data_IF_085992425861
#
_entry.id   IF_085992425861
#
_cell.length_a   1.000
_cell.length_b   1.000
_cell.length_c   1.000
_cell.angle_alpha   90.00
_cell.angle_beta   90.00
_cell.angle_gamma   90.00
#
_symmetry.space_group_name_H-M   'P 1'
#
loop_
_entity.id
_entity.type
_entity.pdbx_description
1 polymer ?
#
# COMPACT_ATOMS: atom_id res chain seq x y z
N UNK A 1 25.52 14.78 -9.62
CA UNK A 1 24.40 15.67 -9.81
C UNK A 1 23.66 14.64 -9.16
N UNK A 2 23.12 15.39 -7.89
CA UNK A 2 22.71 14.45 -7.00
C UNK A 2 20.87 14.61 -7.10
N UNK A 3 20.49 13.66 -7.52
CA UNK A 3 18.60 13.70 -7.26
C UNK A 3 18.49 13.88 -5.67
N UNK A 4 17.48 15.00 -5.17
CA UNK A 4 16.78 14.83 -4.12
C UNK A 4 16.04 14.01 -3.84
N UNK A 5 16.42 13.03 -2.98
CA UNK A 5 15.07 12.16 -2.51
C UNK A 5 13.91 12.71 -1.96
N UNK A 6 12.61 12.98 -2.36
CA UNK A 6 11.53 13.54 -1.93
C UNK A 6 10.92 12.66 -1.19
N UNK A 7 10.66 13.64 0.19
CA UNK A 7 9.61 13.02 1.30
C UNK A 7 8.38 13.06 0.49
N UNK A 8 8.27 11.50 0.06
CA UNK A 8 6.46 11.65 -0.21
C UNK A 8 5.94 10.76 1.06
N UNK A 9 6.43 10.78 1.96
CA UNK A 9 5.59 10.41 3.20
C UNK A 9 4.37 11.12 3.84
N UNK A 10 4.38 12.63 3.68
CA UNK A 10 3.17 13.51 4.33
C UNK A 10 1.58 13.22 3.65
N UNK A 11 0.86 12.79 4.62
CA UNK A 11 -0.23 13.21 4.30
C UNK A 11 -1.61 12.77 3.66
N UNK A 12 -1.72 11.88 2.71
CA UNK A 12 -2.78 11.24 1.81
C UNK A 12 -3.83 10.37 2.36
N UNK A 13 -3.09 10.43 3.97
CA UNK A 13 -3.82 9.01 4.91
C UNK A 13 -5.12 9.67 5.19
N UNK A 14 -4.92 10.88 5.19
CA UNK A 14 -5.88 11.91 6.30
C UNK A 14 -7.28 12.29 5.52
N UNK A 15 -7.27 12.58 4.04
CA UNK A 15 -7.96 13.13 3.21
C UNK A 15 -8.74 11.61 2.68
N UNK A 16 -7.58 10.50 2.54
CA UNK A 16 -8.77 9.20 2.05
C UNK A 16 -10.02 8.64 3.22
N UNK A 17 -9.38 8.81 4.42
CA UNK A 17 -10.26 7.82 5.61
C UNK A 17 -11.54 9.27 5.50
N UNK A 18 -11.50 10.72 5.42
CA UNK A 18 -12.06 10.96 5.90
C UNK A 18 -13.34 10.98 4.48
N UNK A 19 -13.08 10.86 3.35
CA UNK A 19 -13.71 10.51 1.88
C UNK A 19 -14.24 8.99 2.12
N UNK A 20 -13.60 8.00 3.06
CA UNK A 20 -14.40 6.84 3.30
C UNK A 20 -15.80 7.51 4.25
N UNK A 21 -15.24 7.91 5.10
CA UNK A 21 -16.21 8.38 6.72
C UNK A 21 -17.36 9.02 5.97
N UNK A 22 -17.22 9.35 5.11
CA UNK A 22 -18.24 10.28 4.30
C UNK A 22 -19.01 9.69 3.50
N UNK A 23 -18.58 8.64 2.95
CA UNK A 23 -19.15 7.74 1.73
C UNK A 23 -19.68 6.77 2.63
N UNK A 24 -19.18 6.36 3.77
CA UNK A 24 -20.26 5.10 4.28
C UNK A 24 -20.75 5.27 5.21
N UNK A 25 -20.81 6.90 5.49
CA UNK A 25 -21.49 8.02 7.40
C UNK A 25 -22.86 6.53 7.52
N UNK A 26 -23.64 6.09 6.85
CA UNK A 26 -25.06 5.45 7.33
C UNK A 26 -24.72 4.57 7.91
N UNK A 27 -23.89 3.93 7.32
CA UNK A 27 -23.29 2.19 7.48
C UNK A 27 -22.50 2.46 9.11
N UNK A 28 -21.61 3.32 9.40
CA UNK A 28 -20.72 3.80 10.54
C UNK A 28 -21.71 3.94 12.00
N UNK A 29 -22.81 4.36 11.15
CA UNK A 29 -23.76 4.75 12.34
C UNK A 29 -24.88 3.53 12.68
N UNK A 30 -24.62 2.91 11.54
CA UNK A 30 -25.67 1.55 12.28
C UNK A 30 -24.93 0.70 12.80
N UNK A 31 -22.86 0.50 12.75
CA UNK A 31 -21.97 -0.71 13.43
C UNK A 31 -22.25 0.24 14.46
N UNK A 32 -22.22 1.60 14.66
CA UNK A 32 -22.05 2.12 16.11
C UNK A 32 -23.24 1.94 17.10
N UNK A 33 -24.45 1.66 16.21
CA UNK A 33 -26.05 1.69 17.12
C UNK A 33 -25.74 0.14 17.61
N UNK A 34 -25.07 -1.10 16.60
CA UNK A 34 -25.44 -2.19 16.94
C UNK A 34 -24.10 -2.26 18.11
N UNK A 35 -23.30 -1.53 17.89
CA UNK A 35 -21.74 -2.08 18.79
C UNK A 35 -22.05 -2.20 20.35
N UNK A 36 -22.88 -0.64 20.48
CA UNK A 36 -23.47 0.03 21.70
C UNK A 36 -24.24 -0.84 21.94
N UNK A 37 -25.46 -1.50 21.58
CA UNK A 37 -26.36 -2.60 22.04
C UNK A 37 -25.56 -3.77 22.55
N UNK A 38 -24.19 -4.42 21.81
CA UNK A 38 -23.71 -5.16 22.08
C UNK A 38 -22.75 -5.04 23.58
N UNK A 39 -22.19 -4.24 23.44
CA UNK A 39 -21.05 -3.76 24.27
C UNK A 39 -21.71 -3.24 25.68
N UNK A 40 -22.72 -2.84 25.83
CA UNK A 40 -23.67 -1.51 26.59
C UNK A 40 -22.32 -0.48 26.67
N UNK A 41 -21.73 0.12 25.98
CA UNK A 41 -21.03 1.22 26.09
C UNK A 41 -21.68 2.29 25.29
N UNK A 42 -21.06 3.66 25.64
CA UNK A 42 -21.66 4.80 24.57
C UNK A 42 -21.22 4.99 23.55
N UNK A 43 -21.65 5.77 22.77
CA UNK A 43 -21.66 5.70 21.26
C UNK A 43 -19.89 6.72 21.38
N UNK A 44 -19.60 7.62 22.40
CA UNK A 44 -17.98 8.02 22.70
C UNK A 44 -17.52 7.06 23.06
N UNK A 45 -17.47 6.06 23.63
CA UNK A 45 -16.60 5.42 23.75
C UNK A 45 -16.38 4.36 22.70
N UNK A 46 -17.64 4.43 22.10
CA UNK A 46 -17.13 3.42 20.71
C UNK A 46 -16.33 3.92 19.74
N UNK A 47 -16.38 4.79 19.45
CA UNK A 47 -15.94 5.74 18.17
C UNK A 47 -14.37 6.13 18.39
N UNK A 48 -13.82 6.20 19.32
CA UNK A 48 -12.12 6.16 19.40
C UNK A 48 -11.79 4.44 18.83
N UNK A 49 -12.43 3.38 19.12
CA UNK A 49 -12.45 2.04 18.77
C UNK A 49 -12.53 1.64 17.33
N UNK A 50 -13.54 2.00 17.04
CA UNK A 50 -13.89 2.37 16.09
C UNK A 50 -13.47 2.85 14.69
N UNK A 51 -12.58 4.21 14.81
CA UNK A 51 -11.63 5.17 14.20
C UNK A 51 -10.53 4.40 13.96
N UNK A 52 -9.54 3.59 15.62
CA UNK A 52 -8.48 3.03 15.27
C UNK A 52 -8.73 1.20 13.98
N UNK A 53 -9.86 0.75 13.72
CA UNK A 53 -10.29 -0.09 13.26
C UNK A 53 -10.11 -0.02 12.02
N UNK A 54 -11.08 1.25 11.71
CA UNK A 54 -11.34 1.71 10.12
C UNK A 54 -9.67 2.28 9.52
N UNK A 55 -9.26 2.55 10.44
CA UNK A 55 -8.08 3.56 10.06
C UNK A 55 -6.65 1.89 9.49
N UNK A 56 -7.05 0.61 10.71
CA UNK A 56 -6.26 0.09 10.04
C UNK A 56 -6.90 -0.89 9.24
N UNK A 57 -7.94 -0.70 8.45
CA UNK A 57 -8.52 -1.60 7.35
C UNK A 57 -8.24 -0.25 5.70
N UNK A 58 -8.00 0.47 5.89
CA UNK A 58 -7.96 1.50 4.98
C UNK A 58 -5.98 1.47 4.90
N UNK A 59 -5.29 1.05 5.71
CA UNK A 59 -4.11 0.80 5.47
C UNK A 59 -3.87 -0.50 4.95
N UNK A 60 -4.28 -1.61 5.44
CA UNK A 60 -4.49 -2.77 4.88
C UNK A 60 -5.05 -3.06 3.36
N UNK A 61 -5.62 -2.09 2.99
CA UNK A 61 -6.28 -1.89 1.54
C UNK A 61 -5.44 -1.61 0.55
N UNK A 62 -4.39 -0.44 1.14
CA UNK A 62 -3.40 0.11 0.22
C UNK A 62 -2.17 -1.27 0.29
N UNK A 63 -2.14 -2.12 0.91
CA UNK A 63 -1.07 -3.10 0.62
C UNK A 63 -1.62 -4.11 0.15
N UNK A 64 -3.28 -4.51 -0.50
CA UNK A 64 -3.62 -5.10 -1.68
C UNK A 64 -3.19 -4.54 -3.16
N UNK A 65 -2.90 -3.60 -2.98
CA UNK A 65 -2.60 -2.69 -4.49
C UNK A 65 -1.10 -2.60 -4.61
N UNK A 66 -0.68 -3.34 -3.91
CA UNK A 66 1.01 -3.35 -3.92
C UNK A 66 1.29 -4.54 -5.10
N UNK A 67 0.78 -5.82 -5.63
CA UNK A 67 1.11 -6.22 -6.61
C UNK A 67 0.84 -5.46 -7.81
N UNK A 68 0.15 -5.06 -7.96
CA UNK A 68 -0.96 -4.26 -9.29
C UNK A 68 0.04 -3.28 -9.21
N UNK A 69 0.54 -1.97 -8.03
CA UNK A 69 1.95 -1.06 -8.43
C UNK A 69 3.21 -1.07 -8.78
N UNK A 70 3.42 -2.95 -8.64
CA UNK A 70 4.52 -3.19 -9.13
C UNK A 70 4.69 -4.03 -10.36
N UNK A 71 3.57 -4.65 -10.56
CA UNK A 71 3.31 -4.99 -11.82
C UNK A 71 3.47 -3.41 -13.16
N UNK A 72 3.07 -2.36 -12.63
CA UNK A 72 2.71 -1.50 -13.36
C UNK A 72 4.70 -0.85 -13.29
N UNK A 73 4.93 -0.48 -12.42
CA UNK A 73 6.40 0.22 -12.26
C UNK A 73 7.43 -0.78 -12.92
N UNK A 74 7.42 -2.10 -12.85
CA UNK A 74 8.04 -3.04 -13.84
C UNK A 74 7.89 -2.70 -14.87
N UNK A 75 6.81 -2.95 -15.86
CA UNK A 75 6.53 -2.47 -17.10
C UNK A 75 7.03 -1.09 -17.74
N UNK A 76 6.53 -0.34 -16.87
CA UNK A 76 7.67 0.97 -16.95
C UNK A 76 9.17 1.02 -17.59
N UNK A 77 9.45 0.29 -15.80
CA UNK A 77 10.78 -0.03 -16.41
C UNK A 77 11.26 -0.87 -17.67
N UNK A 78 10.64 -1.87 -17.95
CA UNK A 78 10.54 -2.81 -19.27
C UNK A 78 10.98 -1.86 -20.57
N UNK A 79 9.69 -0.86 -20.71
CA UNK A 79 9.54 0.08 -21.77
C UNK A 79 10.48 1.24 -21.82
N UNK A 80 11.54 1.71 -20.81
CA UNK A 80 12.50 2.50 -20.80
C UNK A 80 13.87 2.14 -21.42
N UNK A 81 13.62 0.91 -21.47
CA UNK A 81 14.87 0.15 -21.73
C UNK A 81 14.39 -0.20 -22.85
N UNK A 82 13.53 -0.90 -23.97
CA UNK A 82 13.32 -1.45 -24.68
C UNK A 82 13.65 -0.71 -25.76
N UNK A 83 14.08 0.33 -26.08
CA UNK A 83 14.95 1.12 -27.08
C UNK A 83 16.60 1.62 -27.03
N UNK A 84 16.73 0.60 -25.79
CA UNK A 84 18.48 1.25 -25.59
C UNK A 84 19.31 0.42 -25.86
N UNK A 85 19.36 -0.39 -26.71
CA UNK A 85 19.67 -1.76 -27.77
C UNK A 85 20.78 -2.25 -26.65
N UNK A 86 20.31 -2.64 -25.88
CA UNK A 86 21.09 -3.38 -24.64
C UNK A 86 21.12 -4.84 -24.64
N UNK A 87 22.76 -4.97 -25.22
CA UNK A 87 23.22 -6.52 -24.76
C UNK A 87 23.04 -7.58 -24.46
N UNK A 88 22.11 -8.68 -25.10
CA UNK A 88 21.86 -9.85 -24.09
C UNK A 88 22.60 -10.08 -23.98
N UNK A 89 22.30 -10.68 -22.21
CA UNK A 89 23.15 -11.08 -21.07
C UNK A 89 23.80 -12.64 -21.78
N UNK A 90 24.85 -13.46 -21.43
CA UNK A 90 25.40 -14.73 -21.87
C UNK A 90 24.82 -16.04 -20.69
N UNK A 91 24.67 -16.96 -20.90
CA UNK A 91 23.90 -17.75 -20.22
C UNK A 91 24.92 -17.73 -18.97
N UNK A 92 26.44 -17.67 -19.17
CA UNK A 92 27.25 -17.53 -17.92
C UNK A 92 26.83 -16.21 -16.96
N UNK A 93 26.39 -15.11 -17.45
CA UNK A 93 26.11 -14.11 -17.32
C UNK A 93 24.74 -14.00 -15.72
N UNK A 94 23.84 -14.85 -16.71
CA UNK A 94 22.53 -15.62 -15.88
C UNK A 94 23.05 -16.94 -15.02
N UNK A 95 23.63 -17.36 -14.75
CA UNK A 95 24.47 -18.45 -14.61
C UNK A 95 24.55 -18.41 -13.10
N UNK A 96 23.65 -19.05 -12.06
CA UNK A 96 23.58 -19.03 -10.43
C UNK A 96 24.70 -19.38 -10.27
N UNK A 97 25.92 -20.04 -10.65
CA UNK A 97 27.14 -20.25 -10.05
C UNK A 97 28.00 -19.30 -10.22
N UNK A 98 27.80 -18.24 -11.42
CA UNK A 98 28.41 -16.66 -11.47
C UNK A 98 27.58 -16.03 -10.61
N UNK A 99 26.73 -15.89 -10.40
CA UNK A 99 26.22 -14.89 -9.58
C UNK A 99 26.07 -15.08 -8.01
N UNK A 100 26.00 -16.40 -7.70
CA UNK A 100 26.26 -16.95 -6.42
C UNK A 100 27.75 -17.92 -6.06
N UNK A 101 28.28 -18.19 -6.72
CA UNK A 101 29.53 -18.94 -6.49
C UNK A 101 30.86 -18.68 -5.76
N UNK A 102 31.08 -17.51 -5.86
CA UNK A 102 32.14 -17.64 -4.96
C UNK A 102 31.91 -17.36 -3.38
N UNK A 103 30.43 -18.06 -2.57
CA UNK A 103 30.62 -18.54 -1.67
C UNK A 103 30.54 -19.58 -1.41
N UNK A 104 31.79 -20.29 -1.33
CA UNK A 104 31.73 -21.76 -1.58
C UNK A 104 33.10 -21.45 -0.41
#
# INVERSE_FOLDING_TARGET
MDAPLEDFGRNENGSHLQEFEKAHKKDLEAITAVLVKITHHTPQEIKPHLDAMLSRLVESEKASDLPRKRAQAFREWVESHRGMNLPNLSDEAISRESIYGERG
#
